data_IF_708914511607
#
_entry.id   IF_708914511607
#
_cell.length_a   1.000
_cell.length_b   1.000
_cell.length_c   1.000
_cell.angle_alpha   90.00
_cell.angle_beta   90.00
_cell.angle_gamma   90.00
#
_symmetry.space_group_name_H-M   'P 1'
#
loop_
_entity.id
_entity.type
_entity.pdbx_description
1 polymer ?
#
# COMPACT_ATOMS: atom_id res chain seq x y z
N UNK A 1 -0.51 -21.30 17.33
CA UNK A 1 -1.92 -20.40 16.93
C UNK A 1 -1.24 -19.08 17.09
N UNK A 2 -0.47 -18.22 17.64
CA UNK A 2 -0.29 -17.32 18.02
C UNK A 2 0.40 -16.54 16.42
N UNK A 3 1.43 -17.46 16.27
CA UNK A 3 2.32 -17.13 14.59
C UNK A 3 1.08 -16.85 13.26
N UNK A 4 -0.10 -17.12 13.66
CA UNK A 4 -0.94 -17.15 12.58
C UNK A 4 -1.94 -15.90 12.78
N UNK A 5 -1.78 -15.79 14.31
CA UNK A 5 -2.38 -14.01 15.00
C UNK A 5 -1.69 -13.13 14.32
N UNK A 6 0.15 -13.12 14.19
CA UNK A 6 0.51 -12.16 13.75
C UNK A 6 1.06 -12.10 12.68
N UNK A 7 0.75 -13.35 11.56
CA UNK A 7 0.87 -13.27 10.55
C UNK A 7 -0.60 -12.78 9.76
N UNK A 8 -2.00 -12.94 10.30
CA UNK A 8 -2.67 -12.23 9.60
C UNK A 8 -2.86 -10.47 10.14
N UNK A 9 -2.22 -10.17 11.41
CA UNK A 9 -2.03 -8.95 11.83
C UNK A 9 -1.05 -7.76 11.10
N UNK A 10 0.11 -8.56 10.53
CA UNK A 10 1.03 -8.25 9.80
C UNK A 10 0.71 -7.82 8.26
N UNK A 11 0.08 -9.18 7.61
CA UNK A 11 -0.33 -9.34 6.59
C UNK A 11 -1.58 -8.29 6.44
N UNK A 12 -2.47 -7.53 7.33
CA UNK A 12 -3.54 -7.31 6.55
C UNK A 12 -3.08 -5.64 6.84
N UNK A 13 -1.57 -4.76 7.32
CA UNK A 13 -1.47 -4.00 6.97
C UNK A 13 -0.41 -4.10 5.40
N UNK A 14 -0.09 -5.31 5.34
CA UNK A 14 0.99 -5.29 4.25
C UNK A 14 0.02 -5.33 3.07
N UNK A 15 -1.35 -6.08 3.01
CA UNK A 15 -2.23 -5.67 1.87
C UNK A 15 -3.16 -4.89 1.89
N UNK A 16 -3.07 -3.99 2.76
CA UNK A 16 -4.14 -2.70 2.67
C UNK A 16 -3.13 -1.70 1.80
N UNK A 17 -1.82 -2.04 2.24
CA UNK A 17 -0.31 -0.53 1.27
C UNK A 17 -0.53 -1.82 0.12
N UNK A 18 -0.12 -2.75 -0.43
CA UNK A 18 -0.07 -3.48 -1.90
C UNK A 18 -1.23 -3.55 -2.41
N UNK A 19 -2.32 -3.28 -1.84
CA UNK A 19 -3.90 -3.39 -2.60
C UNK A 19 -3.57 -1.76 -3.19
N UNK A 20 -4.05 -0.68 -2.41
CA UNK A 20 -3.14 0.70 -2.89
C UNK A 20 -2.60 0.54 -4.47
N UNK A 21 -1.43 0.23 -4.32
CA UNK A 21 -0.30 -0.13 -5.36
C UNK A 21 -0.54 -0.79 -6.45
N UNK A 22 -1.61 -2.15 -6.18
CA UNK A 22 -1.32 -2.80 -7.11
C UNK A 22 -3.03 -2.65 -8.00
N UNK A 23 -3.66 -1.78 -7.63
CA UNK A 23 -4.95 -0.84 -8.13
C UNK A 23 -4.59 0.32 -8.74
N UNK A 24 -3.20 1.15 -8.58
CA UNK A 24 -2.76 1.94 -9.28
C UNK A 24 -2.39 1.05 -10.72
N UNK A 25 -1.03 0.10 -10.13
CA UNK A 25 -0.72 -0.66 -11.07
C UNK A 25 -1.60 -1.41 -12.21
N UNK A 26 -2.72 -1.78 -11.74
CA UNK A 26 -3.89 -2.17 -12.76
C UNK A 26 -4.50 -1.32 -13.71
N UNK A 27 -4.42 0.13 -13.55
CA UNK A 27 -5.58 0.70 -14.36
C UNK A 27 -4.56 1.72 -14.69
N UNK A 28 -3.74 2.22 -14.34
CA UNK A 28 -2.84 3.21 -15.13
C UNK A 28 -1.89 2.58 -15.79
N UNK A 29 -1.16 1.51 -15.05
CA UNK A 29 0.12 0.79 -16.08
C UNK A 29 1.28 1.21 -15.03
N UNK A 30 1.42 2.26 -14.03
CA UNK A 30 2.19 3.05 -13.27
C UNK A 30 2.87 2.24 -11.72
N UNK A 31 3.84 2.05 -12.02
CA UNK A 31 4.36 2.01 -10.32
C UNK A 31 4.83 3.32 -9.91
N UNK A 32 3.63 3.58 -8.68
CA UNK A 32 4.06 4.79 -7.61
C UNK A 32 4.80 5.02 -6.74
N UNK A 33 6.36 4.75 -7.55
CA UNK A 33 7.22 5.21 -6.11
C UNK A 33 6.92 6.25 -5.00
N UNK A 34 6.20 7.06 -5.46
CA UNK A 34 5.89 7.98 -4.19
C UNK A 34 4.98 7.36 -2.81
N UNK A 35 4.43 6.21 -3.25
CA UNK A 35 3.73 5.62 -2.27
C UNK A 35 3.95 5.11 -0.96
N UNK A 36 5.66 4.81 -1.27
CA UNK A 36 5.80 4.52 0.37
C UNK A 36 6.21 5.90 1.10
N UNK A 37 6.38 6.77 0.54
CA UNK A 37 6.59 8.19 1.24
C UNK A 37 5.24 9.10 1.52
N UNK A 38 3.90 8.63 0.91
CA UNK A 38 2.79 9.18 0.97
C UNK A 38 2.49 7.89 1.93
N UNK A 39 2.74 7.12 2.88
CA UNK A 39 2.37 6.11 3.53
C UNK A 39 2.58 6.99 5.34
N UNK A 40 4.20 7.22 5.19
CA UNK A 40 5.06 7.86 5.75
C UNK A 40 4.16 8.80 6.28
N UNK A 41 4.17 10.17 5.23
CA UNK A 41 3.34 11.54 5.33
C UNK A 41 1.81 11.49 6.08
N UNK A 42 1.15 10.77 5.51
CA UNK A 42 -0.04 10.46 5.72
C UNK A 42 -0.45 10.19 7.38
N UNK A 43 0.33 9.28 8.04
CA UNK A 43 0.54 8.75 9.64
C UNK A 43 1.22 10.13 10.22
N UNK A 44 2.17 10.23 9.72
CA UNK A 44 3.01 12.08 10.40
C UNK A 44 2.20 13.25 10.39
N UNK A 45 1.31 13.36 9.50
CA UNK A 45 0.14 14.17 9.48
C UNK A 45 -0.64 14.19 10.39
N UNK A 46 -1.48 13.02 10.82
CA UNK A 46 -2.02 12.82 11.61
C UNK A 46 -1.08 12.89 13.18
N UNK A 47 -0.12 12.12 12.89
CA UNK A 47 0.62 12.66 14.56
C UNK A 47 1.13 13.86 14.73
N UNK A 48 1.41 14.40 13.86
CA UNK A 48 1.36 16.48 14.18
C UNK A 48 0.22 16.92 14.92
N UNK A 49 -1.04 16.24 13.79
CA UNK A 49 -2.42 17.17 14.62
C UNK A 49 -2.42 16.81 16.21
N UNK A 50 -1.82 15.36 15.90
CA UNK A 50 -1.96 14.79 17.66
C UNK A 50 -1.59 15.52 18.41
N UNK A 51 -0.02 16.10 18.23
CA UNK A 51 0.45 16.65 18.94
C UNK A 51 0.21 17.97 19.84
N UNK A 52 -1.33 18.71 19.05
CA UNK A 52 -1.78 19.96 19.31
C UNK A 52 -2.73 19.45 19.92
N UNK A 53 -3.81 18.37 19.90
CA UNK A 53 -5.39 18.46 20.37
C UNK A 53 -5.54 16.35 20.45
N UNK A 54 -5.62 16.13 21.85
CA UNK A 54 -5.98 14.38 21.85
C UNK A 54 -7.18 14.55 20.44
N UNK A 55 -6.54 13.40 19.82
CA UNK A 55 -7.51 12.47 19.31
C UNK A 55 -7.85 10.92 19.27
N UNK A 56 -9.01 11.22 18.80
CA UNK A 56 -9.14 9.39 18.94
C UNK A 56 -8.86 8.28 18.11
N UNK A 57 -8.51 7.12 18.35
CA UNK A 57 -7.99 6.19 16.65
C UNK A 57 -8.49 6.80 15.57
N UNK A 58 -10.36 6.86 15.04
CA UNK A 58 -11.09 6.93 14.32
C UNK A 58 -10.94 8.32 13.45
N UNK A 59 -10.01 9.30 14.33
CA UNK A 59 -10.20 10.41 14.08
C UNK A 59 -8.29 10.38 13.53
N UNK A 60 -7.25 9.91 13.94
CA UNK A 60 -6.13 9.85 13.32
C UNK A 60 -6.46 9.12 12.12
N UNK A 61 -7.30 7.98 12.20
CA UNK A 61 -6.93 7.33 10.86
C UNK A 61 -8.10 8.01 9.79
N UNK A 62 -8.83 8.69 9.83
CA UNK A 62 -9.59 9.53 8.94
C UNK A 62 -8.76 10.70 8.39
N UNK A 63 -7.78 11.42 9.31
CA UNK A 63 -6.72 12.26 8.71
C UNK A 63 -6.22 11.51 7.95
N UNK A 64 -5.06 10.51 8.34
CA UNK A 64 -4.29 9.76 7.73
C UNK A 64 -4.75 9.34 6.02
N UNK A 65 -6.16 8.80 6.06
CA UNK A 65 -6.98 8.33 5.04
C UNK A 65 -7.14 9.56 4.18
N UNK A 66 -7.82 10.77 4.46
CA UNK A 66 -7.72 11.86 4.06
C UNK A 66 -6.34 12.55 3.08
N UNK A 67 -5.45 12.81 3.74
CA UNK A 67 -3.89 13.13 3.71
C UNK A 67 -3.43 12.28 2.47
N UNK A 68 -3.43 10.79 2.80
CA UNK A 68 -3.08 9.68 1.71
C UNK A 68 -3.68 10.00 0.68
N UNK A 69 -5.09 10.37 0.83
CA UNK A 69 -6.09 10.57 -0.52
C UNK A 69 -5.59 12.00 -1.50
N UNK A 70 -5.75 12.85 -0.81
CA UNK A 70 -5.09 14.37 -1.76
C UNK A 70 -3.85 14.11 -1.44
N UNK A 71 -2.72 14.19 -1.25
CA UNK A 71 -1.41 14.04 -1.70
C UNK A 71 -1.55 12.98 -2.79
N UNK A 72 -1.83 11.73 -3.09
CA UNK A 72 -1.35 10.96 -4.10
C UNK A 72 -2.45 11.24 -5.25
N UNK A 73 -3.43 12.16 -5.28
CA UNK A 73 -4.36 12.68 -5.69
C UNK A 73 -3.61 13.91 -6.92
N UNK A 74 -2.86 14.86 -5.83
CA UNK A 74 -2.41 15.60 -6.38
C UNK A 74 -0.84 15.27 -7.05
N UNK A 75 -0.27 14.44 -6.09
CA UNK A 75 0.54 13.36 -7.61
C UNK A 75 0.69 13.21 -9.01
N UNK A 76 -0.73 12.03 -9.00
CA UNK A 76 -1.33 12.11 -10.11
C UNK A 76 -1.62 13.46 -11.45
N UNK A 77 -2.13 14.37 -10.83
CA UNK A 77 -2.72 15.44 -11.19
C UNK A 77 -1.65 16.45 -11.97
N UNK A 78 -0.25 16.53 -10.99
CA UNK A 78 0.43 17.70 -11.04
C UNK A 78 1.87 17.04 -11.63
N UNK A 79 1.91 15.87 -11.06
CA UNK A 79 3.23 15.12 -11.86
C UNK A 79 3.32 14.06 -13.08
N UNK A 80 2.54 13.26 -12.21
CA UNK A 80 2.02 12.03 -13.04
C UNK A 80 1.07 12.25 -14.65
N UNK A 81 -0.22 12.85 -14.73
CA UNK A 81 -0.74 13.67 -15.80
C UNK A 81 0.21 14.23 -16.58
N UNK A 82 0.93 15.00 -16.44
CA UNK A 82 1.93 16.31 -17.15
C UNK A 82 2.86 15.06 -17.93
N UNK A 83 3.45 14.27 -17.28
CA UNK A 83 4.58 13.54 -17.50
C UNK A 83 3.90 12.59 -19.02
N UNK A 84 2.95 11.88 -18.49
CA UNK A 84 2.18 11.15 -19.49
C UNK A 84 1.60 11.83 -20.81
N UNK A 85 1.03 13.10 -20.83
CA UNK A 85 0.58 13.97 -21.84
C UNK A 85 1.91 14.46 -22.74
N UNK A 86 3.12 14.19 -22.04
CA UNK A 86 4.58 14.87 -23.41
C UNK A 86 5.66 13.80 -23.51
N UNK A 87 4.95 12.60 -22.88
CA UNK A 87 5.62 11.26 -23.17
C UNK A 87 5.27 10.87 -24.64
N UNK A 88 6.33 10.76 -25.61
CA UNK A 88 6.05 10.13 -27.30
C UNK A 88 5.82 8.52 -27.24
N UNK A 89 6.41 7.84 -26.29
CA UNK A 89 5.56 6.31 -26.16
C UNK A 89 5.62 5.92 -25.00
N UNK A 90 4.89 4.98 -24.62
CA UNK A 90 4.65 4.26 -23.46
C UNK A 90 6.12 4.18 -22.50
N UNK A 91 6.90 3.37 -23.07
CA UNK A 91 7.81 3.18 -22.30
C UNK A 91 8.59 3.94 -21.70
N UNK A 92 8.99 5.64 -22.49
CA UNK A 92 9.40 6.79 -22.21
C UNK A 92 8.43 7.42 -21.07
N UNK A 93 7.45 6.96 -20.87
CA UNK A 93 6.49 7.95 -20.05
C UNK A 93 6.83 6.48 -18.55
N UNK A 94 6.60 5.40 -18.44
CA UNK A 94 6.86 4.77 -17.44
C UNK A 94 8.49 5.42 -16.79
N UNK A 95 9.54 5.22 -17.60
CA UNK A 95 11.04 5.74 -16.55
C UNK A 95 11.01 7.06 -16.61
N UNK A 96 9.87 8.30 -16.84
CA UNK A 96 9.92 9.61 -16.30
C UNK A 96 9.32 9.76 -15.49
N UNK A 97 7.77 8.48 -15.09
CA UNK A 97 7.43 8.72 -14.15
C UNK A 97 8.12 7.85 -12.47
N UNK A 98 8.74 6.74 -13.08
CA UNK A 98 9.43 6.85 -11.97
C UNK A 98 10.46 7.58 -11.44
N UNK A 99 11.05 8.09 -12.26
CA UNK A 99 11.99 9.09 -11.90
C UNK A 99 11.28 10.31 -11.27
N UNK A 100 10.18 11.01 -11.52
CA UNK A 100 9.17 11.91 -10.97
C UNK A 100 8.60 11.49 -9.91
N UNK A 101 8.28 9.92 -9.62
CA UNK A 101 7.99 9.52 -8.68
C UNK A 101 8.84 10.06 -7.36
N UNK A 102 10.07 9.22 -7.94
CA UNK A 102 11.09 9.29 -6.59
C UNK A 102 11.31 10.88 -6.65
N UNK A 103 11.17 11.77 -7.11
CA UNK A 103 11.47 12.95 -6.93
C UNK A 103 10.10 14.05 -5.77
N UNK A 104 9.17 13.35 -6.29
CA UNK A 104 7.65 13.58 -5.33
C UNK A 104 7.85 13.35 -3.71
N UNK A 105 8.26 11.69 -3.79
CA UNK A 105 8.50 11.14 -2.57
C UNK A 105 9.55 11.87 -1.63
N UNK A 106 10.61 12.56 -2.13
CA UNK A 106 11.89 13.39 -1.51
C UNK A 106 11.05 14.39 -1.06
N UNK A 107 10.39 15.13 -1.08
CA UNK A 107 10.02 15.90 -0.18
C UNK A 107 8.72 15.93 0.79
N UNK A 108 7.67 14.80 0.42
CA UNK A 108 7.23 14.36 2.20
C UNK A 108 8.45 13.67 3.03
N UNK A 109 8.86 13.25 2.59
CA UNK A 109 9.92 12.37 3.07
C UNK A 109 10.70 13.28 4.32
N UNK A 110 11.37 14.48 3.59
CA UNK A 110 12.34 15.48 3.80
C UNK A 110 11.79 16.02 4.86
N UNK A 111 10.48 16.64 4.83
CA UNK A 111 9.58 17.34 5.80
C UNK A 111 9.32 16.25 6.59
N UNK A 112 9.16 14.92 6.47
CA UNK A 112 8.82 14.08 8.01
C UNK A 112 10.29 14.29 8.90
N UNK A 113 11.43 13.60 8.25
CA UNK A 113 13.05 13.94 8.84
C UNK A 113 13.15 14.76 9.65
N UNK A 114 12.91 16.15 8.99
CA UNK A 114 12.97 17.54 9.24
C UNK A 114 12.45 17.60 10.71
N UNK A 115 11.24 17.50 10.43
CA UNK A 115 10.30 17.77 11.66
C UNK A 115 10.29 16.44 12.59
N UNK A 116 10.76 15.50 12.30
CA UNK A 116 11.27 14.33 13.82
C UNK A 116 12.59 14.44 14.58
N UNK A 117 13.25 15.22 13.43
CA UNK A 117 15.02 15.05 13.70
C UNK A 117 14.97 13.83 13.58
N UNK A 118 15.08 13.12 12.47
CA UNK A 118 15.41 11.35 12.01
C UNK A 118 14.66 10.68 13.53
N UNK A 119 13.64 10.98 14.32
CA UNK A 119 13.50 9.92 15.09
C UNK A 119 12.17 9.36 14.88
N UNK A 120 12.15 8.06 15.25
CA UNK A 120 10.89 7.63 15.18
C UNK A 120 9.43 7.93 16.01
N UNK A 121 8.11 8.20 15.30
CA UNK A 121 6.99 8.83 16.20
C UNK A 121 6.28 8.14 16.35
N UNK A 122 4.71 8.36 16.96
CA UNK A 122 4.09 7.80 17.36
C UNK A 122 2.53 8.06 17.98
N UNK A 123 2.08 7.66 18.13
CA UNK A 123 0.84 8.26 18.56
C UNK A 123 0.48 8.61 19.78
N UNK A 124 1.54 9.09 20.76
CA UNK A 124 1.51 8.89 22.23
C UNK A 124 0.59 9.74 22.78
N UNK A 125 -0.13 10.72 22.29
CA UNK A 125 -1.05 11.99 22.60
C UNK A 125 -2.55 11.22 22.50
N UNK A 126 -2.68 10.11 21.52
CA UNK A 126 -3.66 9.55 21.18
C UNK A 126 -4.44 8.83 22.52
N UNK A 127 -6.26 9.24 22.45
CA UNK A 127 -6.83 8.59 23.94
C UNK A 127 -7.30 7.09 23.64
N UNK A 128 -6.89 6.66 22.39
CA UNK A 128 -6.41 5.21 22.31
C UNK A 128 -5.53 4.43 22.93
N UNK A 129 -6.35 3.45 23.85
CA UNK A 129 -5.39 2.74 24.47
C UNK A 129 -5.04 1.04 24.68
N UNK A 130 -3.77 0.87 23.88
CA UNK A 130 -4.01 -0.66 23.64
C UNK A 130 -4.21 -1.86 24.64
N UNK A 131 -4.98 -2.78 24.81
CA UNK A 131 -5.68 -3.83 25.58
C UNK A 131 -4.89 -4.80 25.39
N UNK A 132 -4.73 -5.81 26.15
CA UNK A 132 -4.19 -7.12 25.90
C UNK A 132 -4.93 -7.97 26.20
N UNK A 133 -5.62 -8.58 25.21
CA UNK A 133 -6.54 -10.18 25.98
C UNK A 133 -5.89 -11.24 25.82
N UNK A 134 -6.08 -11.92 26.94
CA UNK A 134 -5.22 -13.35 26.91
C UNK A 134 -6.02 -14.68 26.83
N UNK A 135 -6.54 -15.34 25.68
CA UNK A 135 -7.55 -16.16 25.48
C UNK A 135 -6.75 -16.94 25.07
N UNK A 136 -7.12 -18.41 26.07
CA UNK A 136 -6.57 -19.65 25.37
C UNK A 136 -5.28 -19.79 25.75
N UNK A 137 -4.39 -18.89 26.22
CA UNK A 137 -2.61 -18.55 25.89
C UNK A 137 -2.25 -17.89 25.02
N UNK A 138 -3.26 -17.36 23.72
CA UNK A 138 -3.17 -16.12 22.84
C UNK A 138 -3.19 -14.75 23.42
N UNK A 139 -2.35 -14.21 23.28
CA UNK A 139 -1.96 -12.54 23.28
C UNK A 139 -2.86 -11.88 21.70
N UNK A 140 -3.93 -11.41 22.58
CA UNK A 140 -4.67 -10.96 21.12
C UNK A 140 -5.00 -9.18 21.48
N UNK A 141 -3.90 -8.44 21.00
CA UNK A 141 -4.42 -6.56 21.04
C UNK A 141 -6.00 -6.26 20.51
N UNK A 142 -6.39 -5.57 20.83
CA UNK A 142 -7.63 -4.64 20.29
C UNK A 142 -7.30 -4.17 18.93
N UNK A 143 -6.02 -3.93 19.16
CA UNK A 143 -5.59 -2.99 17.79
C UNK A 143 -5.42 -4.41 16.87
N UNK A 144 -4.89 -5.55 16.87
CA UNK A 144 -4.51 -6.52 15.78
C UNK A 144 -5.87 -7.00 15.92
N UNK A 145 -7.14 -6.90 16.36
CA UNK A 145 -8.37 -7.22 15.70
C UNK A 145 -9.04 -5.91 14.73
N UNK A 146 -8.48 -4.63 15.22
CA UNK A 146 -8.99 -3.73 14.34
C UNK A 146 -8.41 -3.59 12.75
N UNK A 147 -6.78 -3.87 12.89
CA UNK A 147 -6.02 -4.38 11.84
C UNK A 147 -6.76 -5.30 10.93
N UNK A 148 -7.03 -6.60 11.28
CA UNK A 148 -7.33 -7.31 10.54
C UNK A 148 -8.60 -7.16 9.90
N UNK A 149 -9.90 -6.58 10.81
CA UNK A 149 -11.34 -6.39 10.37
C UNK A 149 -10.81 -5.52 9.20
N UNK A 150 -9.90 -4.36 9.44
CA UNK A 150 -9.74 -3.09 8.30
C UNK A 150 -9.48 -3.67 7.41
N UNK A 151 -8.38 -4.21 7.64
CA UNK A 151 -7.47 -4.78 6.34
C UNK A 151 -8.39 -5.88 5.09
N UNK A 152 -8.72 -7.08 5.91
CA UNK A 152 -9.42 -7.71 5.28
C UNK A 152 -10.87 -6.95 4.55
N UNK A 153 -11.64 -6.42 5.69
CA UNK A 153 -12.69 -5.55 5.34
C UNK A 153 -12.71 -5.28 4.40
N UNK A 154 -11.88 -4.32 3.78
CA UNK A 154 -11.40 -3.46 2.79
C UNK A 154 -10.70 -3.90 2.01
N UNK A 155 -9.91 -5.07 1.79
CA UNK A 155 -9.91 -6.27 0.47
C UNK A 155 -11.07 -6.38 0.08
N UNK A 156 -12.07 -7.19 0.71
CA UNK A 156 -13.40 -7.92 0.33
C UNK A 156 -14.18 -6.24 -0.36
N UNK A 157 -14.53 -5.49 0.36
CA UNK A 157 -15.05 -4.62 -0.33
C UNK A 157 -14.66 -3.74 -1.23
N UNK A 158 -13.27 -3.53 -1.10
CA UNK A 158 -12.67 -3.19 -2.89
C UNK A 158 -12.60 -3.73 -4.05
N UNK A 159 -12.61 -5.15 -3.64
CA UNK A 159 -12.66 -6.42 -5.07
C UNK A 159 -14.25 -6.59 -5.29
N UNK A 160 -15.20 -6.19 -4.25
CA UNK A 160 -16.99 -5.95 -4.53
C UNK A 160 -17.09 -4.72 -5.21
N UNK A 161 -16.13 -3.47 -5.05
CA UNK A 161 -16.89 -2.69 -5.56
C UNK A 161 -16.03 -2.54 -6.94
N UNK A 162 -14.86 -2.94 -7.14
CA UNK A 162 -14.28 -3.16 -8.82
C UNK A 162 -15.10 -4.28 -9.89
N UNK A 163 -15.44 -5.55 -8.94
CA UNK A 163 -16.49 -5.83 -9.67
C UNK A 163 -17.76 -6.43 -9.89
N UNK A 164 -18.47 -5.12 -8.97
CA UNK A 164 -19.82 -4.50 -9.72
C UNK A 164 -20.33 -3.33 -9.93
N UNK A 165 -19.63 -2.29 -9.17
CA UNK A 165 -19.55 -1.19 -9.71
C UNK A 165 -19.54 -0.56 -10.95
N UNK A 166 -20.06 0.57 -11.57
CA UNK A 166 -20.01 1.52 -12.72
C UNK A 166 -18.44 1.74 -13.12
N UNK A 167 -18.08 2.14 -11.98
CA UNK A 167 -16.96 2.45 -12.38
C UNK A 167 -15.63 1.70 -11.90
N UNK A 168 -16.04 0.71 -11.41
CA UNK A 168 -14.95 -0.94 -11.12
C UNK A 168 -14.75 -0.87 -12.91
N UNK A 169 -15.74 -0.88 -13.91
CA UNK A 169 -15.76 -1.48 -14.99
C UNK A 169 -15.15 -0.73 -15.97
N UNK A 170 -15.31 0.63 -15.52
CA UNK A 170 -14.15 1.48 -16.48
C UNK A 170 -12.82 1.66 -15.92
N UNK A 171 -12.22 1.24 -14.44
CA UNK A 171 -11.06 1.08 -14.27
C UNK A 171 -10.52 -0.28 -15.10
N UNK A 172 -11.40 -1.21 -15.16
CA UNK A 172 -10.90 -2.40 -15.41
C UNK A 172 -10.84 -2.27 -16.89
N UNK A 173 -11.77 -1.88 -17.70
CA UNK A 173 -11.49 -1.34 -18.98
C UNK A 173 -10.56 -0.39 -19.87
N UNK A 174 -10.14 0.58 -18.96
CA UNK A 174 -8.89 1.12 -18.90
C UNK A 174 -7.43 0.75 -18.67
N UNK A 175 -7.52 -0.33 -17.77
CA UNK A 175 -6.46 -1.27 -17.72
C UNK A 175 -6.32 -2.96 -18.96
N UNK A 176 -6.94 -2.64 -19.66
CA UNK A 176 -7.01 -3.68 -20.97
C UNK A 176 -6.76 -2.62 -22.21
N UNK A 177 -7.43 -1.62 -22.16
CA UNK A 177 -7.21 -0.82 -23.61
C UNK A 177 -7.47 0.28 -23.14
N UNK A 178 -7.23 1.75 -22.87
CA UNK A 178 -7.15 2.57 -22.41
C UNK A 178 -7.76 4.05 -23.67
N UNK A 179 -7.07 3.81 -24.24
CA UNK A 179 -7.84 3.99 -26.01
C UNK A 179 -8.86 3.64 -26.31
N UNK A 180 -9.96 2.33 -26.51
CA UNK A 180 -10.39 1.97 -26.45
C UNK A 180 -12.07 2.23 -25.38
N UNK A 181 -11.16 2.47 -24.71
CA UNK A 181 -12.14 2.99 -23.11
C UNK A 181 -12.90 4.07 -23.17
N UNK A 182 -11.59 5.11 -23.75
CA UNK A 182 -11.75 6.30 -23.82
C UNK A 182 -13.03 7.07 -24.82
N UNK A 183 -12.48 5.58 -26.37
CA UNK A 183 -13.84 6.36 -27.18
C UNK A 183 -15.05 5.64 -27.00
N UNK A 184 -15.61 4.67 -25.47
CA UNK A 184 -16.69 4.27 -25.16
C UNK A 184 -16.85 5.34 -24.22
N UNK A 185 -16.07 6.49 -23.92
CA UNK A 185 -16.65 7.93 -22.81
C UNK A 185 -16.34 7.55 -21.86
N UNK A 186 -15.20 6.78 -20.98
CA UNK A 186 -14.28 6.64 -19.89
C UNK A 186 -13.39 7.88 -19.97
N UNK A 187 -13.78 8.59 -18.90
CA UNK A 187 -12.85 9.77 -19.25
C UNK A 187 -11.64 9.30 -18.19
N UNK A 188 -10.23 8.71 -18.87
CA UNK A 188 -9.09 8.33 -17.97
C UNK A 188 -8.26 9.21 -17.04
N UNK A 189 -8.12 10.32 -17.34
CA UNK A 189 -7.75 11.11 -15.72
C UNK A 189 -8.67 11.07 -14.76
N UNK A 190 -9.98 11.87 -15.29
CA UNK A 190 -10.65 11.51 -14.11
C UNK A 190 -10.36 10.05 -13.41
N UNK A 191 -10.15 8.92 -13.49
CA UNK A 191 -10.39 7.64 -13.37
C UNK A 191 -9.24 7.24 -13.07
N UNK A 192 -7.42 7.93 -13.45
CA UNK A 192 -6.41 7.83 -12.91
C UNK A 192 -6.09 8.44 -11.65
N UNK A 193 -7.00 9.78 -11.23
CA UNK A 193 -7.40 10.42 -10.24
C UNK A 193 -7.47 9.69 -9.14
N UNK A 194 -8.85 9.55 -9.23
CA UNK A 194 -9.95 8.42 -8.76
C UNK A 194 -9.14 7.32 -7.79
N UNK A 195 -8.36 7.10 -9.36
CA UNK A 195 -7.58 5.27 -8.37
C UNK A 195 -6.70 5.72 -7.10
N UNK A 196 -5.69 6.98 -8.04
CA UNK A 196 -4.43 7.35 -6.84
C UNK A 196 -5.11 7.95 -5.50
N UNK A 197 -6.15 8.45 -5.74
CA UNK A 197 -6.59 9.12 -4.33
C UNK A 197 -7.29 7.68 -3.43
N UNK A 198 -7.82 6.66 -3.78
CA UNK A 198 -7.74 5.12 -3.23
C UNK A 198 -6.69 5.00 -2.85
N UNK A 199 -6.05 4.69 -3.85
CA UNK A 199 -4.85 4.39 -3.54
C UNK A 199 -3.69 4.62 -2.30
N UNK A 200 -3.63 6.13 -2.39
CA UNK A 200 -3.33 7.28 -1.17
C UNK A 200 -4.18 6.94 0.32
N UNK A 201 -5.25 7.02 0.03
CA UNK A 201 -6.22 6.42 1.20
C UNK A 201 -5.63 5.20 1.62
N UNK A 202 -5.42 3.97 0.95
CA UNK A 202 -5.45 2.98 1.35
C UNK A 202 -4.13 2.90 2.40
N UNK A 203 -2.88 3.94 1.80
CA UNK A 203 -1.62 3.71 2.09
C UNK A 203 -1.67 4.81 3.64
N UNK A 204 -2.47 5.83 3.54
CA UNK A 204 -2.30 6.51 4.73
C UNK A 204 -3.40 5.57 5.98
N UNK A 205 -4.42 4.55 5.30
CA UNK A 205 -4.64 3.68 6.74
C UNK A 205 -3.94 2.95 6.88
N UNK A 206 -3.00 2.36 6.14
CA UNK A 206 -1.84 1.21 6.46
C UNK A 206 -0.82 2.05 7.22
N UNK A 207 -0.49 3.34 6.95
CA UNK A 207 0.55 3.59 7.91
C UNK A 207 -0.28 4.34 8.96
N UNK A 208 -1.54 4.43 9.38
CA UNK A 208 -1.87 4.76 10.73
C UNK A 208 -2.01 3.66 11.33
N UNK A 209 -2.45 2.26 10.66
CA UNK A 209 -3.08 1.25 11.70
C UNK A 209 -1.39 0.24 12.24
N UNK A 210 -0.34 0.82 11.32
CA UNK A 210 0.78 0.32 11.77
C UNK A 210 1.75 1.07 12.54
N UNK A 211 1.26 2.55 12.93
CA UNK A 211 1.83 3.08 13.97
C UNK A 211 1.17 2.74 15.29
N UNK A 212 -0.06 2.12 15.18
CA UNK A 212 -1.04 1.76 16.23
C UNK A 212 -0.59 0.34 16.66
N UNK A 213 -0.43 -0.16 16.23
CA UNK A 213 0.45 -1.79 15.84
C UNK A 213 2.03 -2.05 16.58
N UNK A 214 2.88 -1.04 16.05
CA UNK A 214 3.94 -0.70 16.73
C UNK A 214 4.55 0.22 17.11
N UNK A 215 3.80 1.25 17.40
CA UNK A 215 3.31 2.04 18.68
C UNK A 215 4.63 3.21 17.39
N UNK A 216 5.71 2.73 16.72
CA UNK A 216 6.76 4.09 16.26
C UNK A 216 6.88 3.60 15.04
N UNK A 217 6.94 4.49 14.04
CA UNK A 217 7.07 4.20 12.71
C UNK A 217 8.56 5.38 12.23
N UNK A 218 9.98 4.66 11.80
CA UNK A 218 10.48 5.28 11.25
C UNK A 218 10.33 6.44 9.85
N UNK A 219 11.05 6.79 9.91
CA UNK A 219 10.87 7.30 7.81
C UNK A 219 11.55 6.57 7.06
N UNK A 220 11.80 5.81 7.09
CA UNK A 220 12.28 4.59 6.35
C UNK A 220 11.32 3.21 6.34
N UNK A 221 10.58 3.08 7.13
CA UNK A 221 9.67 2.83 6.77
C UNK A 221 8.68 2.26 5.42
N UNK A 222 8.56 3.14 5.15
CA UNK A 222 7.77 3.54 4.12
C UNK A 222 8.55 3.39 2.37
N UNK A 223 9.75 3.09 2.63
CA UNK A 223 10.68 2.68 1.42
C UNK A 223 10.59 0.96 1.66
N UNK A 224 11.66 0.63 3.16
CA UNK A 224 10.93 -0.67 3.52
C UNK A 224 9.75 -2.04 2.85
N UNK A 225 8.53 -0.87 3.21
CA UNK A 225 7.06 -1.54 2.78
C UNK A 225 6.94 -1.56 1.32
N UNK A 226 7.43 -0.34 0.72
CA UNK A 226 7.46 -0.10 -0.95
C UNK A 226 7.98 -1.43 -1.78
N UNK A 227 9.36 -1.41 -1.18
CA UNK A 227 9.90 -2.99 -1.58
C UNK A 227 9.13 -4.37 -1.24
N UNK A 228 8.90 -4.29 0.23
CA UNK A 228 7.70 -5.38 0.08
C UNK A 228 6.59 -5.50 -0.64
N UNK A 229 5.83 -4.16 -0.79
CA UNK A 229 4.39 -4.33 -1.81
C UNK A 229 5.08 -5.12 -3.34
N UNK A 230 5.91 -4.46 -3.84
CA UNK A 230 6.25 -4.67 -4.84
C UNK A 230 6.39 -6.41 -5.33
N UNK A 231 7.30 -6.66 -4.18
CA UNK A 231 7.36 -8.27 -4.12
C UNK A 231 6.17 -8.92 -3.93
N UNK A 232 5.35 -8.96 -2.90
CA UNK A 232 3.82 -8.87 -2.73
C UNK A 232 3.27 -9.14 -4.37
N UNK A 233 3.24 -8.01 -5.45
CA UNK A 233 2.25 -7.69 -6.32
C UNK A 233 3.02 -8.42 -7.70
N UNK A 234 4.23 -8.83 -7.36
CA UNK A 234 4.57 -9.72 -8.27
C UNK A 234 4.94 -11.26 -7.93
N UNK A 235 4.74 -11.51 -6.57
CA UNK A 235 4.82 -13.19 -6.21
C UNK A 235 3.48 -13.30 -6.73
N UNK A 236 2.28 -12.38 -6.38
CA UNK A 236 1.08 -12.49 -6.69
C UNK A 236 0.43 -12.70 -8.30
N UNK A 237 1.30 -12.21 -8.91
CA UNK A 237 1.54 -11.81 -10.37
C UNK A 237 0.63 -10.14 -10.58
N UNK A 238 1.38 -9.80 -11.62
CA UNK A 238 1.22 -8.30 -12.09
C UNK A 238 -0.92 -8.09 -12.53
N UNK A 239 -1.49 -7.20 -11.83
CA UNK A 239 -2.58 -7.00 -11.97
C UNK A 239 -3.55 -7.98 -11.59
N UNK A 240 -3.33 -9.28 -10.86
CA UNK A 240 -4.31 -10.22 -9.60
C UNK A 240 -4.37 -9.07 -8.47
N UNK A 241 -5.74 -8.84 -8.26
CA UNK A 241 -5.85 -8.55 -6.59
C UNK A 241 -5.87 -9.97 -5.77
N UNK A 242 -6.29 -10.71 -6.45
CA UNK A 242 -6.48 -12.18 -5.15
C UNK A 242 -4.76 -12.96 -5.34
N UNK A 243 -4.19 -12.47 -6.29
CA UNK A 243 -2.74 -13.24 -6.06
C UNK A 243 -2.48 -11.89 -5.58
N UNK A 244 -2.10 -10.30 -5.43
CA UNK A 244 -1.53 -10.16 -4.15
C UNK A 244 -2.00 -9.88 -2.73
N UNK A 245 -3.54 -10.42 -2.65
CA UNK A 245 -4.28 -11.13 -1.20
C UNK A 245 -3.03 -11.96 -0.67
N UNK A 246 -3.15 -12.89 -1.77
CA UNK A 246 -2.06 -13.75 -0.87
C UNK A 246 -0.60 -13.92 -0.97
N UNK A 247 -0.06 -13.16 -2.16
CA UNK A 247 0.99 -12.48 -1.88
C UNK A 247 1.28 -11.95 -0.50
N UNK A 248 0.82 -10.99 -0.14
CA UNK A 248 0.83 -10.32 1.44
C UNK A 248 0.93 -11.06 2.70
N UNK A 249 -0.01 -12.25 2.41
CA UNK A 249 0.03 -13.01 3.37
C UNK A 249 0.91 -14.12 3.98
N UNK A 250 1.09 -14.82 2.44
CA UNK A 250 2.65 -15.45 2.47
C UNK A 250 3.81 -14.64 2.93
N UNK A 251 3.93 -13.49 2.61
CA UNK A 251 5.46 -12.63 2.56
C UNK A 251 5.35 -12.44 4.38
N UNK A 252 3.72 -12.13 5.54
CA UNK A 252 3.56 -11.48 6.33
C UNK A 252 3.91 -13.29 6.99
N UNK A 253 3.49 -14.21 6.56
CA UNK A 253 3.90 -15.53 6.91
C UNK A 253 4.82 -16.46 7.24
N UNK A 254 5.79 -15.93 6.06
CA UNK A 254 7.12 -15.94 6.41
C UNK A 254 8.33 -15.18 7.32
N UNK A 255 7.83 -13.87 7.11
CA UNK A 255 8.12 -12.57 8.18
C UNK A 255 8.20 -13.27 10.10
N UNK A 256 6.91 -13.59 10.06
CA UNK A 256 6.11 -14.13 11.50
C UNK A 256 6.87 -15.49 11.82
N UNK A 257 7.27 -16.30 11.08
CA UNK A 257 7.92 -17.79 10.85
C UNK A 257 9.18 -17.25 11.62
N UNK A 258 9.90 -16.44 10.52
CA UNK A 258 11.56 -15.77 11.09
C UNK A 258 11.33 -15.44 12.29
N UNK A 259 10.19 -14.27 12.98
CA UNK A 259 10.40 -14.11 14.08
C UNK A 259 10.60 -14.50 14.91
N UNK A 260 9.23 -15.75 15.02
CA UNK A 260 9.27 -17.14 15.97
C UNK A 260 10.53 -17.74 16.06
N UNK A 261 11.30 -17.68 15.12
CA UNK A 261 12.54 -18.76 15.83
C UNK A 261 13.69 -17.59 15.46
N UNK A 262 13.12 -16.64 16.03
CA UNK A 262 14.59 -15.24 16.47
C UNK A 262 15.71 -14.93 15.67
N UNK A 263 15.31 -15.05 14.49
CA UNK A 263 16.14 -15.20 13.42
C UNK A 263 15.31 -13.30 12.54
N UNK A 264 15.00 -12.64 13.64
CA UNK A 264 14.36 -11.60 12.96
C UNK A 264 15.86 -10.35 12.52
N UNK A 265 17.06 -10.67 12.37
CA UNK A 265 17.76 -10.32 11.02
C UNK A 265 17.91 -10.71 9.85
N UNK A 266 17.31 -11.68 9.73
CA UNK A 266 16.99 -12.39 8.01
C UNK A 266 15.92 -12.23 7.96
N UNK A 267 14.73 -11.51 8.12
CA UNK A 267 13.22 -11.51 7.62
C UNK A 267 13.52 -10.75 6.12
N UNK A 268 14.22 -9.51 5.99
CA UNK A 268 14.74 -9.09 4.43
C UNK A 268 15.36 -9.98 3.31
N UNK A 269 16.36 -10.75 3.79
CA UNK A 269 16.93 -12.08 3.12
C UNK A 269 15.98 -13.02 3.04
N UNK A 270 15.26 -13.49 3.45
CA UNK A 270 13.73 -14.27 3.38
C UNK A 270 13.12 -13.95 2.86
N UNK A 271 12.68 -12.73 2.68
CA UNK A 271 11.90 -11.86 1.87
C UNK A 271 11.87 -11.87 0.48
N UNK A 272 13.37 -11.36 0.73
CA UNK A 272 14.09 -11.49 -0.83
C UNK A 272 14.41 -12.74 -1.46
N UNK A 273 14.42 -13.59 -0.58
CA UNK A 273 14.72 -15.09 -1.23
C UNK A 273 13.91 -15.93 -1.65
N UNK A 274 12.67 -15.20 -1.43
CA UNK A 274 11.28 -16.05 -1.22
C UNK A 274 10.59 -15.32 -2.74
N UNK A 275 11.60 -13.85 -2.85
CA UNK A 275 10.46 -13.12 -4.19
C UNK A 275 11.32 -13.85 -5.54
N UNK A 276 12.67 -14.15 -4.87
CA UNK A 276 13.68 -14.94 -6.02
C UNK A 276 13.24 -16.21 -6.56
N UNK A 277 12.74 -16.97 -5.81
CA UNK A 277 12.52 -17.96 -5.71
C UNK A 277 11.25 -18.14 -6.37
N UNK A 278 10.56 -17.67 -6.15
CA UNK A 278 9.02 -17.48 -6.72
C UNK A 278 9.25 -16.95 -7.99
N UNK A 279 9.66 -15.98 -8.38
CA UNK A 279 10.15 -15.58 -9.67
C UNK A 279 10.84 -16.75 -10.73
N UNK A 280 11.88 -17.01 -10.03
CA UNK A 280 13.12 -18.44 -10.85
C UNK A 280 12.06 -19.15 -11.13
N UNK A 281 10.95 -19.92 -10.57
CA UNK A 281 9.84 -21.05 -10.77
C UNK A 281 8.81 -20.74 -11.58
N UNK A 282 7.86 -19.17 -11.36
CA UNK A 282 6.88 -18.83 -12.35
C UNK A 282 7.16 -17.19 -12.22
N UNK A 283 7.67 -16.76 -13.19
CA UNK A 283 8.11 -15.39 -14.09
C UNK A 283 6.86 -14.19 -13.56
N UNK A 284 5.67 -15.11 -13.92
CA UNK A 284 4.25 -14.70 -14.05
C UNK A 284 3.73 -14.23 -12.49
N UNK A 285 4.85 -14.42 -11.58
CA UNK A 285 3.89 -15.03 -10.43
C UNK A 285 2.67 -15.92 -10.34
N UNK A 286 2.43 -15.93 -8.74
CA UNK A 286 1.22 -17.61 -9.10
C UNK A 286 0.12 -17.30 -9.49
N UNK A 287 -0.54 -15.86 -9.89
CA UNK A 287 -1.86 -16.00 -11.06
C UNK A 287 -1.84 -15.13 -11.84
N UNK A 288 -0.34 -14.94 -12.09
CA UNK A 288 -0.03 -13.71 -13.39
C UNK A 288 -0.74 -14.79 -14.90
N UNK A 289 -1.69 -13.78 -15.50
CA UNK A 289 -1.82 -14.20 -16.91
C UNK A 289 -0.92 -13.98 -17.90
N UNK A 290 -0.54 -14.92 -18.83
CA UNK A 290 0.30 -15.30 -19.81
C UNK A 290 -0.41 -13.99 -21.03
N UNK A 291 0.38 -12.62 -21.18
CA UNK A 291 0.02 -11.83 -22.10
C UNK A 291 0.39 -12.61 -23.22
N UNK A 292 -0.61 -12.52 -24.16
CA UNK A 292 -0.75 -12.72 -25.53
C UNK A 292 -0.19 -11.73 -26.26
N UNK A 293 0.59 -11.89 -26.45
CA UNK A 293 1.51 -11.08 -27.69
C UNK A 293 0.55 -10.49 -29.04
N UNK A 294 -0.49 -10.06 -29.35
CA UNK A 294 -0.46 -10.09 -30.49
C UNK A 294 0.30 -9.36 -31.30
N UNK A 295 1.38 -10.46 -31.88
CA UNK A 295 1.97 -9.02 -33.19
C UNK A 295 1.43 -9.02 -33.84
#
# INVERSE_FOLDING_TARGET
VQELLNTLTLGSIYLLFALGMALAWSTIGILNFAHGAIFVFSAFSAHFISDFVPLSMPAIILISVLVGATLSALTQWLAFEPILKRSKNHRSAELRILIGGIGVAAIPIALVDWATASAPFGFANSSYSTQVYEIMGLRITNTSLIVIIAGVGIAVGLTLWLRRSRQGLGLRAIGVDSETASLMGVNRTVMAIGTMAIAGGLAGLAGALQVFQLQAMGVETGDQLLIKAFAMIVLGGLGSMAGVILGAFVLAGAESLIFAANMGTWVDAVSFGLIFLVLLVRPQGIFGRQEVRRT
#
